data_IF_097211451875
#
_entry.id   IF_097211451875
#
_cell.length_a   1.000
_cell.length_b   1.000
_cell.length_c   1.000
_cell.angle_alpha   90.00
_cell.angle_beta   90.00
_cell.angle_gamma   90.00
#
_symmetry.space_group_name_H-M   'P 1'
#
loop_
_entity.id
_entity.type
_entity.pdbx_description
1 polymer ?
#
# COMPACT_ATOMS: atom_id res chain seq x y z
N UNK A 1 -13.73 27.79 -29.35
CA UNK A 1 -13.24 28.32 -28.17
C UNK A 1 -13.44 27.81 -27.28
N UNK A 2 -12.75 26.77 -26.82
CA UNK A 2 -12.98 26.68 -25.66
C UNK A 2 -11.34 26.18 -24.74
N UNK A 3 -10.85 26.95 -24.36
CA UNK A 3 -9.70 27.13 -23.72
C UNK A 3 -9.54 25.67 -22.70
N UNK A 4 -8.80 24.54 -23.09
CA UNK A 4 -8.04 23.50 -22.28
C UNK A 4 -7.08 24.58 -21.31
N UNK A 5 -8.22 24.55 -20.08
CA UNK A 5 -6.99 24.78 -18.92
C UNK A 5 -6.49 23.55 -18.06
N UNK A 6 -4.99 23.47 -18.48
CA UNK A 6 -4.05 22.50 -18.32
C UNK A 6 -3.78 22.69 -16.73
N UNK A 7 -4.57 21.99 -15.79
CA UNK A 7 -4.16 22.43 -14.10
C UNK A 7 -3.06 21.02 -13.77
N UNK A 8 -1.87 21.78 -13.73
CA UNK A 8 -0.45 21.21 -12.81
C UNK A 8 -0.77 20.31 -11.77
N UNK A 9 -1.20 19.04 -12.37
CA UNK A 9 -1.18 18.11 -11.04
C UNK A 9 0.34 18.07 -10.24
N UNK A 10 0.10 17.71 -9.00
CA UNK A 10 1.13 17.88 -7.91
C UNK A 10 1.46 16.24 -7.91
N UNK A 11 3.05 16.17 -8.52
CA UNK A 11 3.63 14.77 -8.07
C UNK A 11 3.85 14.53 -6.22
N UNK A 12 2.83 13.37 -6.49
CA UNK A 12 3.49 13.31 -4.65
C UNK A 12 4.35 12.05 -4.45
N UNK A 13 5.75 12.56 -4.36
CA UNK A 13 7.20 11.02 -4.41
C UNK A 13 6.52 10.85 -2.64
N UNK A 14 6.58 9.46 -2.69
CA UNK A 14 6.49 8.55 -1.29
C UNK A 14 7.94 8.03 -1.31
N UNK A 15 8.52 8.27 -0.57
CA UNK A 15 9.91 7.65 -0.28
C UNK A 15 9.82 6.67 1.02
N UNK A 16 8.97 5.62 0.69
CA UNK A 16 8.86 4.94 2.09
C UNK A 16 10.73 4.49 2.98
N UNK A 17 10.73 4.82 4.28
CA UNK A 17 11.88 4.37 5.42
C UNK A 17 11.32 3.82 6.40
N UNK A 18 11.62 2.46 6.60
CA UNK A 18 11.09 1.66 7.81
C UNK A 18 11.86 2.38 9.20
N UNK A 19 11.35 2.49 9.60
CA UNK A 19 12.14 2.75 11.18
C UNK A 19 10.95 2.54 12.30
N UNK A 20 11.09 2.04 13.69
CA UNK A 20 10.16 1.38 14.47
C UNK A 20 10.19 2.16 15.41
N UNK A 21 9.18 2.09 16.44
CA UNK A 21 8.91 3.41 17.26
C UNK A 21 9.61 3.23 18.48
N UNK A 22 10.31 4.21 19.33
CA UNK A 22 10.19 4.45 20.80
C UNK A 22 10.05 5.89 20.97
N UNK A 23 9.47 6.74 21.63
CA UNK A 23 9.05 7.80 22.56
C UNK A 23 10.05 9.01 22.71
N UNK A 24 9.32 10.08 22.07
CA UNK A 24 9.57 11.60 22.56
C UNK A 24 10.23 12.46 21.57
N UNK A 25 10.12 13.65 21.38
CA UNK A 25 10.23 14.83 20.65
C UNK A 25 10.30 14.63 19.35
N UNK A 26 9.28 15.53 18.32
CA UNK A 26 8.92 15.62 17.34
C UNK A 26 10.36 16.44 17.10
N UNK A 27 11.20 15.54 16.06
CA UNK A 27 12.46 15.66 15.63
C UNK A 27 12.17 15.72 14.09
N UNK A 28 11.60 16.73 13.28
CA UNK A 28 11.46 17.26 11.80
C UNK A 28 12.63 16.17 11.01
N UNK A 29 12.24 15.62 10.41
CA UNK A 29 13.10 14.93 9.63
C UNK A 29 13.87 15.58 8.49
N UNK A 30 15.03 16.23 8.43
CA UNK A 30 15.19 17.19 7.76
C UNK A 30 16.03 16.27 6.17
N UNK A 31 15.10 16.26 5.31
CA UNK A 31 16.51 16.45 3.90
C UNK A 31 16.82 17.72 3.77
N UNK A 32 18.00 17.54 4.07
CA UNK A 32 19.14 18.53 4.07
C UNK A 32 19.37 19.31 2.42
N UNK A 33 18.54 19.06 1.74
CA UNK A 33 18.73 20.05 0.40
C UNK A 33 18.22 21.20 0.71
N UNK A 34 19.20 22.36 0.27
CA UNK A 34 19.06 23.27 0.69
C UNK A 34 18.09 24.12 -0.81
N UNK A 35 17.61 23.40 -1.76
CA UNK A 35 16.89 23.64 -2.74
C UNK A 35 15.22 23.96 -2.95
N UNK A 36 14.76 25.10 -2.68
CA UNK A 36 13.78 25.11 -2.61
C UNK A 36 12.59 24.60 -4.12
N UNK A 37 11.83 23.74 -3.90
CA UNK A 37 10.68 22.79 -5.43
C UNK A 37 10.12 24.30 -5.77
N UNK A 38 9.46 24.35 -6.76
CA UNK A 38 8.66 24.77 -6.83
C UNK A 38 6.79 24.12 -7.01
N UNK A 39 7.48 22.95 -7.75
CA UNK A 39 6.43 22.39 -7.90
C UNK A 39 5.97 20.69 -6.89
N UNK A 40 6.87 20.85 -6.48
CA UNK A 40 7.28 19.50 -5.19
C UNK A 40 6.57 20.25 -3.78
N UNK A 41 5.50 19.44 -3.16
CA UNK A 41 5.42 19.81 -1.69
C UNK A 41 5.57 18.68 -1.18
N UNK A 42 6.57 18.73 -0.52
CA UNK A 42 7.10 17.97 0.66
C UNK A 42 6.05 17.53 1.91
N UNK A 43 5.53 16.53 2.67
CA UNK A 43 4.64 16.72 3.48
C UNK A 43 4.93 15.80 4.48
N UNK A 44 4.81 16.10 5.92
CA UNK A 44 5.42 14.98 7.32
C UNK A 44 4.35 14.21 7.46
N UNK A 45 4.82 13.25 8.19
CA UNK A 45 4.36 12.18 8.31
C UNK A 45 2.71 12.19 8.77
N UNK A 46 1.89 11.72 8.59
CA UNK A 46 0.61 11.78 8.94
C UNK A 46 -0.38 10.30 9.25
N UNK A 47 -1.34 10.46 10.12
CA UNK A 47 -2.03 9.18 10.81
C UNK A 47 -2.88 8.70 9.25
N UNK A 48 -3.23 7.63 9.17
CA UNK A 48 -3.88 6.76 7.73
C UNK A 48 -4.84 7.62 7.81
N UNK A 49 -5.89 7.86 8.41
CA UNK A 49 -7.17 8.57 8.40
C UNK A 49 -6.94 9.47 7.48
N UNK A 50 -6.12 10.49 7.89
CA UNK A 50 -5.53 11.50 7.50
C UNK A 50 -4.67 11.63 5.68
N UNK A 51 -4.02 10.55 5.88
CA UNK A 51 -3.24 10.00 4.68
C UNK A 51 -4.15 9.63 3.50
N UNK A 52 -5.25 9.30 3.57
CA UNK A 52 -6.41 8.18 2.93
C UNK A 52 -7.38 9.71 2.54
N UNK A 53 -7.45 10.75 3.55
CA UNK A 53 -8.01 11.86 2.85
C UNK A 53 -7.14 12.72 2.26
N UNK A 54 -5.72 12.41 1.75
CA UNK A 54 -4.84 13.50 1.53
C UNK A 54 -4.70 12.34 0.13
N UNK A 55 -4.69 11.71 0.30
CA UNK A 55 -4.60 10.56 -1.25
C UNK A 55 -5.52 10.93 -2.12
N UNK A 56 -7.03 10.77 -1.81
CA UNK A 56 -8.37 11.07 -2.35
C UNK A 56 -8.73 12.58 -3.09
N UNK A 57 -7.31 13.39 -2.80
CA UNK A 57 -7.07 14.69 -3.22
C UNK A 57 -5.92 14.72 -4.66
N UNK A 58 -5.68 14.17 -4.50
CA UNK A 58 -4.44 14.02 -5.87
C UNK A 58 -5.24 12.66 -6.82
N UNK A 59 -4.44 13.06 -7.98
CA UNK A 59 -5.06 12.31 -9.46
C UNK A 59 -3.99 10.91 -9.20
N UNK A 60 -2.84 10.75 -9.15
CA UNK A 60 -1.85 9.90 -9.45
C UNK A 60 -1.62 9.67 -8.59
N UNK A 61 -0.90 7.84 -8.56
CA UNK A 61 0.09 8.04 -7.30
C UNK A 61 1.60 7.33 -8.38
N UNK A 62 2.90 7.71 -7.97
CA UNK A 62 4.00 7.39 -8.61
C UNK A 62 4.78 6.85 -7.55
N UNK A 63 5.21 5.70 -7.44
CA UNK A 63 6.34 4.92 -7.22
C UNK A 63 7.70 4.05 -8.16
N UNK A 64 8.75 4.00 -7.20
CA UNK A 64 9.80 3.98 -7.89
C UNK A 64 10.73 2.91 -7.01
N UNK A 65 10.03 2.60 -5.88
CA UNK A 65 10.66 1.69 -5.02
C UNK A 65 11.05 0.41 -6.06
N UNK A 66 12.11 -0.21 -5.63
CA UNK A 66 12.67 -1.49 -6.03
C UNK A 66 12.63 -2.69 -4.74
N UNK A 67 12.19 -3.66 -5.61
CA UNK A 67 12.01 -5.35 -4.86
C UNK A 67 11.31 -4.90 -3.75
N UNK A 68 10.24 -4.40 -3.85
CA UNK A 68 8.87 -4.20 -2.64
C UNK A 68 7.82 -5.30 -3.17
N UNK A 69 7.64 -5.97 -2.54
CA UNK A 69 7.02 -7.60 -2.73
C UNK A 69 5.53 -7.27 -2.91
N UNK A 70 5.65 -6.62 -1.40
CA UNK A 70 4.09 -5.91 -1.42
C UNK A 70 3.52 -4.88 -0.31
N UNK A 71 3.65 -3.52 -1.75
CA UNK A 71 3.93 -2.29 -1.03
C UNK A 71 2.34 -1.75 -0.77
N UNK A 72 2.40 -1.81 0.67
CA UNK A 72 1.35 -1.43 1.17
C UNK A 72 0.58 0.05 1.12
N UNK A 73 1.80 1.08 0.72
CA UNK A 73 1.33 2.56 0.22
C UNK A 73 1.01 2.27 -1.06
N UNK A 74 1.82 1.32 -2.15
CA UNK A 74 0.31 1.80 -3.56
C UNK A 74 -1.05 1.16 -3.56
N UNK A 75 -1.18 0.07 -2.19
CA UNK A 75 -2.49 -0.86 -2.46
C UNK A 75 -3.32 0.01 -1.51
N UNK A 76 -2.95 1.04 -0.57
CA UNK A 76 -3.83 2.38 -0.17
C UNK A 76 -4.16 3.71 -1.30
N UNK A 77 -3.23 3.83 -1.80
CA UNK A 77 -3.73 4.44 -3.26
C UNK A 77 -4.43 4.16 -4.45
N UNK A 78 -4.14 2.74 -4.69
CA UNK A 78 -5.44 2.21 -5.57
C UNK A 78 -6.83 2.28 -4.58
N UNK A 79 -6.74 1.73 -3.22
CA UNK A 79 -7.91 1.51 -2.51
C UNK A 79 -8.73 3.04 -2.31
N UNK A 80 -7.71 4.02 -2.33
CA UNK A 80 -7.75 5.40 -2.41
C UNK A 80 -8.37 5.76 -3.65
N UNK A 81 -8.40 5.51 -5.06
CA UNK A 81 -9.31 5.08 -6.62
C UNK A 81 -7.79 6.29 -7.79
N UNK A 82 -6.83 5.91 -7.33
CA UNK A 82 -5.78 6.38 -7.48
C UNK A 82 -5.17 5.60 -8.67
N UNK A 83 -5.12 5.83 -10.08
CA UNK A 83 -4.41 4.70 -10.89
C UNK A 83 -2.93 5.15 -10.72
N UNK A 84 -1.68 4.32 -10.85
CA UNK A 84 -0.22 4.30 -10.27
C UNK A 84 0.30 4.35 -11.69
N UNK A 85 2.04 5.07 -11.51
CA UNK A 85 2.86 4.69 -12.32
C UNK A 85 3.70 4.09 -11.43
N UNK A 86 4.51 3.18 -12.06
CA UNK A 86 5.30 1.57 -11.02
C UNK A 86 6.30 1.51 -11.65
N UNK A 87 7.22 1.47 -10.81
CA UNK A 87 8.46 0.58 -11.25
C UNK A 87 7.90 -0.47 -11.46
N UNK A 88 8.47 -1.50 -12.98
CA UNK A 88 8.14 -3.11 -13.08
C UNK A 88 8.98 -4.24 -12.73
N UNK A 89 8.99 -4.30 -10.85
CA UNK A 89 9.75 -4.41 -9.98
C UNK A 89 8.60 -5.10 -8.72
N UNK A 90 9.81 -6.37 -8.20
CA UNK A 90 8.89 -7.07 -7.20
C UNK A 90 7.24 -7.27 -7.24
N UNK A 91 6.69 -7.10 -6.60
CA UNK A 91 4.93 -6.94 -6.00
C UNK A 91 4.29 -6.24 -7.37
N UNK A 92 4.65 -4.90 -7.65
CA UNK A 92 3.48 -3.57 -8.32
C UNK A 92 3.13 -4.24 -9.43
N UNK A 93 3.86 -4.84 -10.33
CA UNK A 93 2.96 -5.59 -11.55
C UNK A 93 1.22 -6.59 -11.22
N UNK A 94 1.72 -7.09 -10.24
CA UNK A 94 0.33 -8.43 -9.70
C UNK A 94 -0.26 -6.96 -8.88
N UNK A 95 -0.06 -6.41 -8.48
CA UNK A 95 -1.20 -5.38 -7.32
C UNK A 95 -1.83 -4.59 -7.94
N UNK A 96 -0.60 -3.88 -9.00
CA UNK A 96 -1.82 -2.40 -10.03
C UNK A 96 -2.59 -3.30 -10.98
N UNK A 97 -2.24 -4.19 -11.57
CA UNK A 97 -3.18 -4.86 -12.44
C UNK A 97 -3.51 -4.38 -13.84
N UNK A 98 -4.57 -4.11 -13.96
CA UNK A 98 -5.21 -2.94 -15.25
C UNK A 98 -5.13 -1.49 -14.82
N UNK A 99 -4.96 -0.98 -13.32
CA UNK A 99 -4.95 0.16 -12.59
C UNK A 99 -4.12 0.88 -12.99
N UNK A 100 -2.76 0.90 -13.99
CA UNK A 100 -1.94 1.70 -13.91
C UNK A 100 -1.04 1.67 -15.11
N UNK A 101 0.16 1.75 -15.01
CA UNK A 101 1.24 1.78 -16.22
C UNK A 101 2.27 1.62 -15.70
N UNK A 102 3.03 0.61 -16.29
CA UNK A 102 4.43 0.34 -15.65
C UNK A 102 5.48 0.84 -16.24
N UNK A 103 6.75 1.21 -15.65
CA UNK A 103 7.98 2.03 -16.13
C UNK A 103 9.31 1.57 -16.01
N UNK A 104 10.15 1.22 -16.78
CA UNK A 104 11.59 0.85 -16.49
C UNK A 104 12.40 1.51 -16.38
N UNK A 105 12.68 2.39 -16.55
CA UNK A 105 13.30 3.80 -16.58
C UNK A 105 12.78 5.27 -16.31
N UNK A 106 13.92 5.59 -15.35
CA UNK A 106 12.76 7.13 -14.86
C UNK A 106 12.58 7.88 -16.41
N UNK A 107 13.43 7.55 -17.40
CA UNK A 107 13.19 8.47 -18.94
C UNK A 107 11.39 8.14 -19.57
N UNK A 108 11.04 7.13 -19.10
CA UNK A 108 9.42 6.97 -19.52
C UNK A 108 8.55 7.37 -19.06
N UNK A 109 8.77 7.81 -17.18
CA UNK A 109 7.90 8.50 -16.36
C UNK A 109 7.37 9.49 -17.39
N UNK A 110 7.72 10.08 -17.66
CA UNK A 110 6.75 11.43 -18.15
C UNK A 110 5.58 10.98 -19.23
N UNK A 111 5.86 10.44 -19.80
CA UNK A 111 5.40 9.72 -21.16
C UNK A 111 4.34 8.66 -20.49
N UNK A 112 4.59 7.85 -19.48
CA UNK A 112 3.32 7.08 -18.88
C UNK A 112 2.43 7.96 -18.45
N UNK A 113 2.62 9.14 -17.52
CA UNK A 113 2.01 9.83 -17.04
C UNK A 113 1.26 10.58 -17.89
N UNK A 114 1.78 10.98 -18.87
CA UNK A 114 0.75 11.68 -19.58
C UNK A 114 -0.51 10.79 -20.71
N UNK A 115 0.20 9.20 -21.07
CA UNK A 115 -0.63 8.33 -21.30
C UNK A 115 -1.84 7.95 -20.36
N UNK A 116 -1.07 8.15 -19.13
CA UNK A 116 -2.75 7.66 -18.08
C UNK A 116 -3.19 8.98 -17.57
N UNK A 117 -2.87 10.20 -17.41
CA UNK A 117 -3.74 10.97 -17.83
C UNK A 117 -4.76 11.34 -18.77
N UNK A 118 -4.32 11.15 -20.02
CA UNK A 118 -5.32 11.13 -21.31
C UNK A 118 -6.06 10.22 -21.48
N UNK A 119 -5.64 8.63 -20.43
CA UNK A 119 -6.87 7.63 -20.59
C UNK A 119 -7.51 7.51 -19.21
N UNK A 120 -7.24 8.61 -18.04
CA UNK A 120 -7.74 8.22 -16.39
C UNK A 120 -9.18 8.01 -16.07
N UNK A 121 -9.98 8.17 -16.63
CA UNK A 121 -11.11 7.16 -16.22
C UNK A 121 -11.42 5.77 -16.64
N UNK A 122 -10.55 5.52 -17.41
CA UNK A 122 -10.52 3.90 -18.28
C UNK A 122 -9.98 3.14 -16.85
N UNK A 123 -8.55 3.47 -16.61
CA UNK A 123 -7.91 3.25 -15.62
C UNK A 123 -8.36 3.35 -14.18
N UNK A 124 -8.82 4.22 -13.87
CA UNK A 124 -9.77 4.38 -12.42
C UNK A 124 -10.82 3.47 -12.17
N UNK A 125 -11.06 3.42 -13.23
CA UNK A 125 -12.05 1.93 -13.37
C UNK A 125 -12.17 0.57 -13.17
N UNK A 126 -10.44 0.54 -13.92
CA UNK A 126 -9.83 -0.53 -13.55
C UNK A 126 -9.11 -1.52 -12.49
N UNK A 127 -9.19 0.03 -11.57
CA UNK A 127 -8.64 -0.19 -10.23
C UNK A 127 -9.46 -1.26 -9.93
N UNK A 128 -8.61 -2.75 -9.38
CA UNK A 128 -9.48 -3.63 -8.56
C UNK A 128 -8.32 -4.28 -7.42
N UNK A 129 -8.98 -3.85 -5.91
CA UNK A 129 -8.31 -4.25 -4.55
C UNK A 129 -9.20 -4.94 -4.07
N UNK A 130 -9.38 -6.61 -3.95
CA UNK A 130 -10.42 -6.91 -2.82
C UNK A 130 -10.16 -6.47 -1.76
N UNK A 131 -11.38 -6.69 -1.10
CA UNK A 131 -12.08 -6.20 0.50
C UNK A 131 -10.66 -6.97 1.15
N UNK A 132 -10.58 -6.75 2.46
CA UNK A 132 -9.94 -7.47 3.46
C UNK A 132 -10.96 -9.08 3.69
N UNK A 133 -12.23 -8.96 3.89
CA UNK A 133 -13.46 -9.92 3.91
C UNK A 133 -12.61 -11.00 2.63
N UNK A 134 -12.71 -10.45 1.70
CA UNK A 134 -12.14 -11.45 0.31
C UNK A 134 -11.10 -11.82 0.74
N UNK A 135 -9.95 -11.38 0.62
CA UNK A 135 -8.75 -12.41 1.42
C UNK A 135 -8.82 -13.05 2.36
N UNK A 136 -9.33 -12.49 3.42
CA UNK A 136 -9.40 -13.31 4.60
C UNK A 136 -10.51 -15.04 4.30
N UNK A 137 -11.59 -14.94 3.20
CA UNK A 137 -11.97 -15.65 3.19
C UNK A 137 -11.48 -16.78 2.34
N UNK A 138 -10.13 -16.27 1.15
CA UNK A 138 -8.95 -17.23 0.67
C UNK A 138 -8.56 -17.83 1.27
N UNK A 139 -7.71 -17.06 2.69
CA UNK A 139 -6.70 -17.69 3.64
C UNK A 139 -7.96 -18.87 3.86
N UNK A 140 -8.71 -18.43 4.56
CA UNK A 140 -9.90 -19.62 5.47
C UNK A 140 -9.62 -20.43 4.28
N UNK A 141 -10.09 -20.32 3.38
CA UNK A 141 -10.08 -21.92 1.57
C UNK A 141 -9.16 -22.41 2.30
N UNK A 142 -7.94 -21.92 1.74
CA UNK A 142 -6.62 -22.59 1.52
C UNK A 142 -6.56 -23.53 2.74
N UNK A 143 -6.67 -22.64 4.25
CA UNK A 143 -6.50 -23.43 5.32
C UNK A 143 -7.32 -24.93 5.46
N UNK A 144 -8.33 -24.38 5.38
CA UNK A 144 -9.42 -25.89 5.38
C UNK A 144 -9.03 -26.93 3.93
N UNK A 145 -8.65 -26.90 3.27
CA UNK A 145 -7.80 -27.72 2.30
C UNK A 145 -6.65 -28.12 2.80
N UNK A 146 -5.53 -27.49 3.80
CA UNK A 146 -4.62 -28.21 4.44
C UNK A 146 -5.10 -28.96 5.37
N UNK A 147 -5.76 -28.81 6.32
CA UNK A 147 -6.36 -29.21 7.26
C UNK A 147 -6.99 -30.73 6.81
N UNK A 148 -7.12 -30.75 5.35
CA UNK A 148 -8.25 -32.02 4.92
C UNK A 148 -6.85 -33.30 4.34
N UNK A 149 -5.95 -32.31 3.86
CA UNK A 149 -4.42 -32.81 3.22
C UNK A 149 -3.68 -33.81 4.49
N UNK A 150 -3.70 -33.24 5.65
CA UNK A 150 -2.29 -33.36 6.68
C UNK A 150 -3.35 -34.52 7.37
N UNK A 151 -2.55 -35.59 7.50
CA UNK A 151 -3.17 -36.87 8.07
C UNK A 151 -3.68 -36.06 9.55
N UNK A 152 -4.41 -37.15 10.47
CA UNK A 152 -4.89 -37.02 11.26
C UNK A 152 -3.81 -37.80 12.01
N UNK A 153 -2.50 -37.40 12.21
CA UNK A 153 -1.87 -37.98 13.30
C UNK A 153 -2.72 -37.73 14.65
N UNK A 154 -2.55 -38.84 15.18
CA UNK A 154 -3.08 -39.05 16.35
C UNK A 154 -3.45 -38.19 17.43
N UNK A 155 -4.98 -37.85 17.78
CA UNK A 155 -5.10 -37.32 18.79
C UNK A 155 -5.61 -38.74 19.49
N UNK A 156 -4.65 -39.01 20.27
CA UNK A 156 -4.29 -39.64 21.36
C UNK A 156 -2.81 -39.27 21.70
N UNK A 157 -2.05 -38.53 22.72
CA UNK A 157 -2.48 -38.52 24.02
C UNK A 157 -2.23 -37.05 24.85
N UNK A 158 -3.41 -36.32 25.01
CA UNK A 158 -3.27 -35.34 25.67
C UNK A 158 -4.51 -35.46 27.00
N UNK A 159 -5.39 -36.43 27.03
CA UNK A 159 -6.41 -36.39 27.94
C UNK A 159 -6.10 -37.70 29.31
N UNK A 160 -5.13 -36.44 29.65
CA UNK A 160 -4.31 -37.01 31.04
C UNK A 160 -2.85 -36.46 31.82
N UNK A 161 -2.80 -35.29 31.75
CA UNK A 161 -1.85 -34.21 32.83
C UNK A 161 -2.52 -33.33 32.78
N UNK A 162 -3.34 -33.25 33.79
CA UNK A 162 -2.92 -31.94 35.21
C UNK A 162 -3.54 -30.33 34.29
N UNK A 163 -5.39 -30.74 34.22
CA UNK A 163 -6.14 -28.97 34.62
C UNK A 163 -6.29 -29.11 36.35
N UNK A 164 -4.54 -28.20 36.48
CA UNK A 164 -4.30 -27.95 37.46
C UNK A 164 -3.28 -26.24 38.06
N UNK A 165 -4.06 -25.27 38.65
CA UNK A 165 -2.97 -24.30 38.57
C UNK A 165 -3.01 -23.39 37.14
N UNK A 166 -3.85 -22.52 36.82
CA UNK A 166 -3.35 -20.83 36.79
C UNK A 166 -4.91 -20.13 36.47
N UNK A 167 -5.13 -20.45 37.96
CA UNK A 167 -6.23 -18.97 38.28
C UNK A 167 -4.98 -17.83 39.02
N UNK A 168 -5.07 -17.06 38.68
CA UNK A 168 -4.43 -15.61 39.10
C UNK A 168 -5.29 -15.25 40.54
N UNK A 169 -4.67 -14.40 41.57
CA UNK A 169 -5.55 -14.06 42.34
C UNK A 169 -6.02 -13.12 42.32
N UNK A 170 -7.41 -12.77 42.32
CA UNK A 170 -8.25 -11.64 42.29
C UNK A 170 -7.59 -10.81 43.67
N UNK A 171 -7.15 -10.14 43.69
CA UNK A 171 -6.80 -9.04 45.13
C UNK A 171 -7.75 -8.02 44.36
N UNK A 172 -8.58 -7.30 45.30
CA UNK A 172 -9.79 -6.23 46.30
C UNK A 172 -8.71 -4.92 46.49
#
# INVERSE_FOLDING_TARGET
MHRGRIIRGKAALSINGWTNTWTGAASNTRLSTQERFHHIKHLPAVPSEELAALLRQHDIYITASERDPCSNSLVEALACGLPAVYLNDGGHPEIVGLGGLPFEKREDIPGQLERLATHYPQFQRLICIPTIEEIAKTYLHVMKQMLEIIPKTTRMEADSATAESLVPPSTA
#
